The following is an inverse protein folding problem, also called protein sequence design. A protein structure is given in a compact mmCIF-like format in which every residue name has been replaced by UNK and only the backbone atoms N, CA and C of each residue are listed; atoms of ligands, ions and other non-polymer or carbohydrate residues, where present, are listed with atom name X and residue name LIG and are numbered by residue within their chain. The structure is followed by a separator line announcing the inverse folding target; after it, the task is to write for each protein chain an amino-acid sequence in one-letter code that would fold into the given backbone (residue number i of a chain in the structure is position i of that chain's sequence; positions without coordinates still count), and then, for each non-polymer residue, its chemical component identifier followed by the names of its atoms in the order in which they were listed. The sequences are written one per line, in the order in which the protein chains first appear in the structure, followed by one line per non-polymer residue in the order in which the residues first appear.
data_IF_558391034678
#
_entry.id   IF_558391034678
#
_cell.length_a   1.000
_cell.length_b   1.000
_cell.length_c   1.000
_cell.angle_alpha   90.00
_cell.angle_beta   90.00
_cell.angle_gamma   90.00
#
_symmetry.space_group_name_H-M   'P 1'
#
loop_
_entity.id
_entity.type
_entity.pdbx_description
1 polymer ?
#
# COMPACT_ATOMS: atom_id res chain seq x y z
N UNK A 1 43.44 -0.92 35.34
CA UNK A 1 42.18 -1.43 36.43
C UNK A 1 41.57 -0.97 35.00
N UNK A 2 40.96 0.40 34.61
CA UNK A 2 40.53 0.58 33.23
C UNK A 2 40.59 -0.11 32.23
N UNK A 3 41.89 -0.24 31.51
CA UNK A 3 42.50 -0.90 30.37
C UNK A 3 41.61 -2.67 29.86
N UNK A 4 41.55 -3.29 31.22
CA UNK A 4 40.83 -4.45 31.47
C UNK A 4 39.15 -4.16 31.20
N UNK A 5 38.28 -3.12 31.72
CA UNK A 5 37.11 -2.92 32.02
C UNK A 5 36.87 -2.42 30.44
N UNK A 6 37.51 -1.62 29.76
CA UNK A 6 37.59 -1.30 28.20
C UNK A 6 37.66 -2.44 27.21
N UNK A 7 38.13 -3.66 28.06
CA UNK A 7 38.11 -4.57 26.35
C UNK A 7 37.56 -5.79 27.07
N UNK A 8 36.53 -5.74 28.34
CA UNK A 8 35.38 -6.75 28.53
C UNK A 8 34.42 -5.91 27.69
N UNK A 9 33.72 -4.56 28.11
CA UNK A 9 32.86 -3.67 27.32
C UNK A 9 33.00 -4.05 26.01
N UNK A 10 34.21 -4.36 25.10
CA UNK A 10 34.03 -4.29 23.89
C UNK A 10 34.06 -5.67 23.33
N UNK A 11 33.91 -6.74 24.33
CA UNK A 11 33.77 -7.82 24.06
C UNK A 11 32.29 -8.07 23.91
N UNK A 12 31.79 -7.66 25.12
CA UNK A 12 30.17 -8.00 25.51
C UNK A 12 29.35 -7.01 24.32
N UNK A 13 29.55 -5.61 23.80
CA UNK A 13 29.18 -5.05 22.75
C UNK A 13 29.30 -6.20 21.95
N UNK A 14 30.20 -6.60 21.22
CA UNK A 14 30.49 -7.50 19.60
C UNK A 14 29.40 -9.07 20.37
N UNK A 15 29.36 -9.28 21.46
CA UNK A 15 28.51 -10.60 22.05
C UNK A 15 27.02 -10.38 21.66
N UNK A 16 26.76 -8.67 21.76
CA UNK A 16 25.60 -8.23 21.75
C UNK A 16 24.84 -7.95 20.04
N UNK A 17 26.26 -7.46 19.71
CA UNK A 17 26.19 -7.44 18.11
C UNK A 17 26.14 -8.27 16.91
N UNK A 18 26.65 -9.38 17.75
CA UNK A 18 26.70 -10.87 16.90
C UNK A 18 25.23 -11.85 17.00
N UNK A 19 24.59 -11.52 18.36
CA UNK A 19 23.01 -11.89 18.87
C UNK A 19 22.17 -11.15 17.62
N UNK A 20 22.24 -9.61 17.39
CA UNK A 20 21.19 -8.61 16.84
C UNK A 20 22.13 -7.79 16.12
N UNK A 21 22.84 -8.51 15.00
CA UNK A 21 23.03 -7.88 14.04
C UNK A 21 22.42 -6.08 13.33
N UNK A 22 21.39 -6.69 13.25
CA UNK A 22 20.69 -5.84 12.59
C UNK A 22 20.35 -3.92 13.09
N UNK A 23 20.50 -4.18 14.95
CA UNK A 23 20.75 -3.06 15.17
C UNK A 23 21.55 -2.81 15.75
N UNK A 24 22.66 -3.50 15.17
CA UNK A 24 24.46 -3.40 15.76
C UNK A 24 24.60 -2.06 15.28
N UNK A 25 25.12 -0.67 16.04
CA UNK A 25 25.95 0.05 15.26
C UNK A 25 27.43 -0.01 15.57
N UNK A 26 27.67 -0.56 14.11
CA UNK A 26 29.08 -0.54 13.73
C UNK A 26 30.14 0.54 14.02
N UNK A 27 29.63 1.47 14.02
CA UNK A 27 30.81 3.43 14.34
C UNK A 27 30.99 2.86 15.91
N UNK A 28 29.87 2.80 16.68
CA UNK A 28 30.40 2.72 18.02
C UNK A 28 31.22 1.96 18.26
N UNK A 29 31.08 0.50 17.77
CA UNK A 29 31.47 -0.80 17.75
C UNK A 29 33.56 0.06 17.48
N UNK A 30 33.75 0.29 16.57
CA UNK A 30 34.77 0.52 15.92
C UNK A 30 35.43 1.53 16.63
N UNK A 31 34.65 2.87 17.24
CA UNK A 31 35.27 3.75 18.57
C UNK A 31 35.77 3.26 19.66
N UNK A 32 35.04 2.09 20.07
CA UNK A 32 35.30 1.05 21.33
C UNK A 32 36.47 0.42 21.18
N UNK A 33 36.47 0.39 19.68
CA UNK A 33 38.09 -0.73 19.27
C UNK A 33 39.01 0.16 19.32
N UNK A 34 38.99 1.39 18.64
CA UNK A 34 39.68 2.31 18.37
C UNK A 34 40.03 2.78 20.12
N UNK A 35 39.77 3.12 20.96
CA UNK A 35 39.71 3.08 22.54
C UNK A 35 40.58 2.31 23.54
N UNK A 36 40.33 1.09 22.79
CA UNK A 36 40.67 0.01 23.26
C UNK A 36 42.20 -0.54 23.06
N UNK A 37 42.32 0.02 21.88
CA UNK A 37 43.70 -0.24 21.19
C UNK A 37 45.05 0.85 21.93
N UNK A 38 44.36 2.22 22.30
CA UNK A 38 45.15 3.20 22.28
C UNK A 38 46.06 3.21 23.48
N UNK A 39 45.90 2.29 24.39
CA UNK A 39 47.16 2.26 25.28
C UNK A 39 47.88 0.66 25.28
N UNK A 40 47.97 0.24 24.12
CA UNK A 40 48.11 -1.55 24.35
C UNK A 40 49.85 -0.93 23.57
N UNK A 41 50.66 -1.94 23.53
CA UNK A 41 51.97 -2.68 22.84
C UNK A 41 51.61 -2.53 20.86
N UNK A 42 52.13 -2.10 20.11
CA UNK A 42 51.93 -2.25 19.06
C UNK A 42 51.51 -3.95 18.54
N UNK A 43 52.43 -4.71 18.90
CA UNK A 43 51.72 -6.47 19.04
C UNK A 43 50.60 -6.75 19.81
N UNK A 44 49.99 -6.54 20.22
CA UNK A 44 48.89 -6.76 21.45
C UNK A 44 47.64 -5.77 20.22
N UNK A 45 47.85 -4.47 20.02
CA UNK A 45 46.83 -3.92 19.36
C UNK A 45 46.48 -4.66 17.84
N UNK A 46 47.74 -4.93 17.03
CA UNK A 46 47.46 -5.96 16.28
C UNK A 46 46.88 -7.46 15.90
N UNK A 47 47.10 -7.82 17.42
CA UNK A 47 46.42 -9.41 17.47
C UNK A 47 44.80 -8.78 18.04
N UNK A 48 44.45 -8.07 18.99
CA UNK A 48 43.61 -7.68 19.61
C UNK A 48 42.41 -6.99 18.42
N UNK A 49 42.67 -6.25 17.41
CA UNK A 49 42.26 -5.62 16.30
C UNK A 49 42.09 -6.63 15.28
N UNK A 50 42.93 -8.02 14.93
CA UNK A 50 42.61 -9.04 14.07
C UNK A 50 40.96 -9.75 14.83
N UNK A 51 41.25 -10.03 15.89
CA UNK A 51 40.06 -10.64 16.05
C UNK A 51 38.54 -10.33 15.98
N UNK A 52 38.91 -8.98 16.65
CA UNK A 52 37.84 -7.62 16.35
C UNK A 52 37.12 -7.70 15.01
N UNK A 53 38.02 -7.61 14.34
CA UNK A 53 37.56 -7.32 12.51
C UNK A 53 36.86 -8.65 11.96
N UNK A 54 37.65 -9.75 12.45
CA UNK A 54 37.20 -10.88 12.18
C UNK A 54 35.41 -10.66 12.22
N UNK A 55 35.31 -10.54 14.12
CA UNK A 55 34.11 -10.36 14.77
C UNK A 55 33.12 -9.54 13.97
N UNK A 56 33.81 -8.48 13.45
CA UNK A 56 32.78 -7.28 12.87
C UNK A 56 32.29 -7.80 11.22
N UNK A 57 33.41 -8.63 10.78
CA UNK A 57 32.75 -9.02 9.73
C UNK A 57 31.56 -9.88 9.77
N UNK A 58 31.51 -10.89 10.80
CA UNK A 58 31.02 -11.80 11.07
C UNK A 58 29.26 -11.10 11.09
N UNK A 59 29.17 -10.16 12.00
CA UNK A 59 28.27 -9.35 12.46
C UNK A 59 27.84 -8.93 10.81
N UNK A 60 28.43 -8.08 10.29
CA UNK A 60 28.09 -7.42 8.91
C UNK A 60 27.56 -8.59 7.73
N UNK A 61 28.41 -9.69 7.41
CA UNK A 61 27.55 -11.18 6.76
C UNK A 61 26.30 -11.65 7.69
N UNK A 62 26.38 -11.60 8.73
CA UNK A 62 24.76 -11.96 9.06
C UNK A 62 23.68 -11.30 8.88
N UNK A 63 23.93 -9.68 8.85
CA UNK A 63 22.92 -8.33 9.27
C UNK A 63 22.87 -8.58 7.20
N UNK A 64 23.60 -8.54 6.22
CA UNK A 64 23.49 -8.80 5.22
C UNK A 64 22.26 -10.05 4.34
N UNK A 65 22.79 -10.96 5.12
CA UNK A 65 22.23 -11.84 5.43
C UNK A 65 20.04 -12.30 5.22
N UNK A 66 20.28 -11.38 6.82
CA UNK A 66 18.71 -11.43 6.92
C UNK A 66 17.93 -10.35 6.12
N UNK A 67 18.97 -9.13 5.87
CA UNK A 67 17.79 -7.68 4.87
C UNK A 67 17.55 -8.33 3.85
N UNK A 68 18.83 -9.79 3.04
CA UNK A 68 18.65 -10.19 1.84
C UNK A 68 17.33 -11.12 2.21
N UNK A 69 16.86 -11.84 2.52
CA UNK A 69 16.10 -13.51 3.32
C UNK A 69 14.79 -12.07 3.52
N UNK A 70 14.93 -10.83 4.16
CA UNK A 70 13.82 -9.86 4.07
C UNK A 70 13.10 -9.54 2.91
N UNK A 71 13.77 -9.09 2.25
CA UNK A 71 14.00 -8.69 1.00
C UNK A 71 13.19 -9.48 0.04
N UNK A 72 13.51 -11.07 -0.10
CA UNK A 72 13.26 -11.83 -0.58
C UNK A 72 11.72 -12.62 -0.61
N UNK A 73 12.13 -12.56 0.78
CA UNK A 73 10.42 -12.73 1.44
C UNK A 73 9.06 -11.74 0.74
N UNK A 74 9.77 -10.62 1.24
CA UNK A 74 8.68 -9.02 0.89
C UNK A 74 8.14 -9.28 -0.45
N UNK A 75 9.10 -9.67 -1.49
CA UNK A 75 8.79 -9.64 -3.00
C UNK A 75 9.32 -10.91 -3.48
N UNK A 76 8.76 -11.91 -3.03
CA UNK A 76 8.85 -13.24 -3.47
C UNK A 76 6.99 -13.29 -4.39
N UNK A 77 6.90 -13.70 -5.25
CA UNK A 77 5.58 -13.87 -6.47
C UNK A 77 5.16 -14.73 -5.66
N UNK A 78 5.69 -15.88 -5.17
CA UNK A 78 5.11 -17.36 -4.56
C UNK A 78 4.08 -16.93 -3.58
N UNK A 79 2.68 -16.98 -3.50
CA UNK A 79 2.48 -16.81 -2.02
C UNK A 79 2.69 -18.28 -0.64
N UNK A 80 2.53 -17.95 0.34
CA UNK A 80 3.59 -18.76 1.41
C UNK A 80 2.30 -19.95 1.24
N UNK A 81 3.06 -21.00 0.69
CA UNK A 81 2.12 -22.37 0.81
C UNK A 81 2.42 -22.77 2.70
N UNK A 82 1.18 -22.45 2.85
CA UNK A 82 1.03 -23.40 4.92
C UNK A 82 0.94 -24.62 4.20
N UNK A 83 1.70 -25.36 4.97
CA UNK A 83 1.01 -27.29 5.29
C UNK A 83 0.05 -27.55 6.23
N UNK A 84 -1.41 -27.50 5.48
CA UNK A 84 -2.34 -27.00 6.54
C UNK A 84 -2.22 -28.85 7.09
N UNK A 85 -1.35 -29.67 6.60
CA UNK A 85 -1.50 -31.21 7.49
C UNK A 85 -0.59 -30.86 8.57
N UNK A 86 0.60 -30.12 8.69
CA UNK A 86 1.29 -30.27 10.24
C UNK A 86 0.68 -28.61 10.97
N UNK A 87 -0.68 -28.28 10.56
CA UNK A 87 -1.24 -27.05 11.22
C UNK A 87 -2.72 -27.94 11.56
N UNK A 88 -3.17 -28.76 11.57
CA UNK A 88 -4.28 -29.32 12.18
C UNK A 88 -4.58 -29.05 13.53
N UNK A 89 -3.46 -28.49 14.23
CA UNK A 89 -3.33 -27.95 16.05
C UNK A 89 -3.86 -26.68 15.77
N UNK A 90 -4.01 -25.51 14.75
CA UNK A 90 -4.20 -24.60 14.84
C UNK A 90 -5.96 -24.58 14.45
N UNK A 91 -6.63 -25.25 13.95
CA UNK A 91 -7.75 -25.03 13.04
C UNK A 91 -8.82 -25.77 14.37
N UNK A 92 -9.36 -24.64 15.35
CA UNK A 92 -10.61 -24.88 15.82
C UNK A 92 -11.62 -25.62 15.15
N UNK A 93 -11.71 -26.92 15.04
CA UNK A 93 -12.97 -27.42 14.14
C UNK A 93 -14.44 -27.03 14.40
N UNK A 94 -14.51 -26.68 15.51
CA UNK A 94 -15.63 -26.11 15.78
C UNK A 94 -15.74 -25.43 17.09
N UNK A 95 -16.20 -24.10 16.84
CA UNK A 95 -16.57 -23.11 18.44
C UNK A 95 -17.59 -22.96 18.62
N UNK A 96 -18.09 -23.50 19.61
CA UNK A 96 -19.43 -23.01 20.48
C UNK A 96 -19.31 -21.94 20.90
N UNK A 97 -19.95 -21.15 20.31
CA UNK A 97 -19.89 -19.62 21.22
C UNK A 97 -21.64 -19.83 22.11
N UNK A 98 -21.34 -19.77 23.23
CA UNK A 98 -22.96 -19.24 24.04
C UNK A 98 -22.96 -17.74 24.07
N UNK A 99 -24.13 -17.51 23.37
CA UNK A 99 -24.37 -15.84 23.04
C UNK A 99 -25.36 -15.91 23.78
N UNK A 100 -26.11 -16.79 25.06
CA UNK A 100 -26.86 -16.11 25.72
C UNK A 100 -27.23 -14.85 26.68
N UNK A 101 -25.87 -14.35 27.18
CA UNK A 101 -25.59 -14.02 27.83
C UNK A 101 -25.18 -12.23 26.79
N UNK A 102 -25.39 -12.07 25.62
CA UNK A 102 -25.68 -11.29 24.82
C UNK A 102 -27.33 -10.61 24.43
N UNK A 103 -27.84 -11.09 24.50
CA UNK A 103 -29.36 -10.84 24.69
C UNK A 103 -29.85 -10.85 25.87
N UNK A 104 -30.25 -9.06 26.21
CA UNK A 104 -31.39 -8.97 26.84
C UNK A 104 -32.85 -9.85 27.10
N UNK A 105 -32.90 -10.97 28.07
CA UNK A 105 -34.33 -11.27 28.49
C UNK A 105 -35.38 -9.96 27.82
N UNK A 106 -36.00 -10.76 26.62
CA UNK A 106 -36.97 -9.94 26.10
C UNK A 106 -38.10 -9.44 26.96
N UNK A 107 -38.17 -8.33 27.77
CA UNK A 107 -39.67 -7.55 28.25
C UNK A 107 -40.74 -7.81 27.47
N UNK A 108 -41.51 -8.76 28.31
CA UNK A 108 -42.50 -9.32 28.00
C UNK A 108 -43.76 -7.76 26.95
N UNK A 109 -43.17 -7.84 26.18
CA UNK A 109 -44.04 -6.99 25.27
C UNK A 109 -45.61 -6.76 25.02
N UNK A 110 -46.67 -6.36 25.71
CA UNK A 110 -47.91 -6.20 26.24
C UNK A 110 -48.20 -5.96 24.32
N UNK A 111 -48.23 -6.68 23.79
CA UNK A 111 -49.25 -6.10 22.26
C UNK A 111 -50.37 -5.59 22.56
N UNK A 112 -50.38 -4.35 21.97
CA UNK A 112 -51.68 -3.50 21.46
C UNK A 112 -52.55 -4.20 20.42
N UNK A 113 -53.75 -4.25 21.59
CA UNK A 113 -54.73 -5.56 20.91
C UNK A 113 -55.35 -5.03 19.70
N UNK A 114 -55.18 -3.70 18.95
CA UNK A 114 -55.62 -2.90 18.14
C UNK A 114 -54.39 -2.60 17.00
N UNK A 115 -53.88 -3.42 16.73
CA UNK A 115 -53.05 -3.37 15.18
C UNK A 115 -53.99 -3.62 14.19
N UNK A 116 -54.33 -1.83 13.64
CA UNK A 116 -55.33 -2.31 11.88
C UNK A 116 -54.32 -2.82 11.30
N UNK A 117 -55.22 -4.11 10.36
CA UNK A 117 -54.71 -5.03 9.62
C UNK A 117 -53.58 -3.63 8.62
N UNK A 118 -52.61 -4.11 8.12
CA UNK A 118 -52.00 -3.54 7.34
C UNK A 118 -52.60 -3.35 6.11
N UNK A 119 -53.38 -2.26 4.77
CA UNK A 119 -53.37 -2.45 3.53
C UNK A 119 -52.28 -3.03 2.89
N UNK A 120 -52.80 -4.40 2.04
CA UNK A 120 -51.80 -4.49 1.12
C UNK A 120 -51.42 -3.39 -0.07
N UNK A 121 -50.23 -3.12 -0.38
CA UNK A 121 -49.97 -2.40 -1.70
C UNK A 121 -49.44 -1.18 -1.00
N UNK A 122 -48.03 -1.04 -0.86
CA UNK A 122 -46.91 -0.44 -2.07
C UNK A 122 -45.42 -0.30 -1.46
N UNK A 123 -44.56 -1.16 -1.91
CA UNK A 123 -43.43 -0.58 -1.86
C UNK A 123 -42.68 0.20 -2.43
N UNK A 124 -42.79 1.64 -2.56
CA UNK A 124 -41.51 2.35 -3.38
C UNK A 124 -40.32 2.40 -2.41
N UNK A 125 -39.37 1.51 -2.54
CA UNK A 125 -38.01 1.84 -2.44
C UNK A 125 -37.34 0.47 -1.58
N UNK A 126 -37.40 -0.88 -1.89
CA UNK A 126 -36.94 -1.94 -1.48
C UNK A 126 -36.84 -2.32 -3.47
N UNK A 127 -35.13 -2.32 -3.16
CA UNK A 127 -34.77 -3.25 -4.57
C UNK A 127 -34.74 -4.65 -4.69
N UNK A 128 -34.98 -4.96 -3.41
CA UNK A 128 -35.44 -6.78 -3.53
C UNK A 128 -36.43 -6.97 -3.82
N UNK A 129 -36.67 -7.37 -5.04
CA UNK A 129 -37.58 -8.08 -5.63
C UNK A 129 -37.41 -10.19 -5.34
N UNK A 130 -38.17 -10.79 -5.31
CA UNK A 130 -37.96 -11.82 -5.24
C UNK A 130 -37.61 -12.79 -6.21
N UNK A 131 -36.58 -13.09 -6.19
CA UNK A 131 -35.59 -13.30 -7.57
C UNK A 131 -36.32 -14.97 -7.42
N UNK A 132 -36.84 -15.80 -8.35
CA UNK A 132 -36.75 -17.09 -8.70
C UNK A 132 -35.59 -18.05 -8.76
N UNK A 133 -35.18 -18.64 -7.58
CA UNK A 133 -34.20 -19.74 -7.07
C UNK A 133 -33.67 -20.37 -8.67
N UNK A 134 -34.86 -20.80 -9.17
CA UNK A 134 -34.82 -21.45 -10.79
C UNK A 134 -34.06 -20.62 -12.20
N UNK A 135 -34.41 -19.62 -11.40
CA UNK A 135 -34.18 -18.41 -12.42
C UNK A 135 -32.81 -18.18 -12.45
N UNK A 136 -32.06 -17.95 -11.36
CA UNK A 136 -30.87 -17.85 -10.85
C UNK A 136 -29.69 -19.04 -10.96
N UNK A 137 -30.50 -20.34 -11.16
CA UNK A 137 -29.15 -21.82 -11.45
C UNK A 137 -29.26 -21.65 -12.78
N UNK A 138 -30.48 -21.50 -13.66
CA UNK A 138 -30.10 -21.28 -14.62
C UNK A 138 -29.17 -20.73 -15.30
N UNK A 139 -29.06 -19.17 -14.64
CA UNK A 139 -28.29 -18.47 -14.88
C UNK A 139 -26.81 -18.81 -14.52
N UNK A 140 -26.80 -19.83 -13.78
CA UNK A 140 -25.56 -19.73 -13.16
C UNK A 140 -24.78 -20.81 -13.63
N UNK A 141 -25.93 -21.89 -14.57
CA UNK A 141 -25.44 -22.87 -15.38
C UNK A 141 -25.30 -22.65 -16.69
N UNK A 142 -25.83 -21.25 -17.09
CA UNK A 142 -25.44 -20.43 -18.34
C UNK A 142 -23.72 -20.04 -18.47
N UNK A 143 -24.07 -19.26 -17.37
CA UNK A 143 -22.33 -18.99 -17.00
C UNK A 143 -20.93 -19.80 -17.11
N UNK A 144 -21.77 -21.08 -16.15
CA UNK A 144 -20.58 -22.06 -16.72
C UNK A 144 -20.73 -23.14 -17.67
N UNK A 145 -21.86 -22.53 -18.62
CA UNK A 145 -21.62 -23.80 -20.07
C UNK A 145 -21.30 -22.03 -21.08
N UNK A 146 -20.78 -21.07 -20.63
CA UNK A 146 -19.88 -20.26 -21.17
C UNK A 146 -18.18 -21.28 -21.29
N UNK A 147 -17.76 -21.58 -22.20
CA UNK A 147 -16.41 -22.02 -22.30
C UNK A 147 -15.15 -21.33 -21.32
N UNK A 148 -14.78 -21.84 -20.81
CA UNK A 148 -13.44 -20.90 -19.98
C UNK A 148 -12.95 -20.41 -20.99
N UNK A 149 -12.47 -19.45 -21.46
CA UNK A 149 -11.95 -18.16 -22.35
C UNK A 149 -10.48 -18.74 -22.16
N UNK A 150 -9.90 -19.68 -23.03
CA UNK A 150 -8.63 -19.84 -23.10
C UNK A 150 -8.16 -19.12 -22.78
N UNK A 151 -6.76 -19.11 -22.08
CA UNK A 151 -5.49 -18.09 -21.59
C UNK A 151 -5.19 -16.81 -22.95
N UNK A 152 -5.27 -17.83 -24.09
CA UNK A 152 -4.81 -16.74 -25.46
C UNK A 152 -5.87 -15.65 -25.66
N UNK A 153 -6.98 -16.23 -25.57
CA UNK A 153 -8.44 -15.13 -25.84
C UNK A 153 -8.59 -14.20 -25.00
N UNK A 154 -8.50 -14.37 -23.67
CA UNK A 154 -8.49 -13.95 -22.48
C UNK A 154 -7.11 -12.65 -22.45
N UNK A 155 -5.93 -13.03 -22.98
CA UNK A 155 -4.90 -12.06 -23.30
C UNK A 155 -4.99 -11.55 -24.81
N UNK A 156 -5.77 -11.60 -26.10
CA UNK A 156 -6.13 -10.93 -26.88
C UNK A 156 -6.89 -9.82 -26.74
N UNK A 157 -8.51 -10.36 -25.52
CA UNK A 157 -9.31 -9.52 -25.18
C UNK A 157 -8.68 -8.23 -24.31
N UNK A 158 -7.31 -8.59 -23.08
CA UNK A 158 -6.59 -7.79 -22.58
C UNK A 158 -6.10 -6.87 -23.54
N UNK A 159 -5.46 -7.45 -24.44
CA UNK A 159 -4.52 -6.44 -25.21
C UNK A 159 -5.22 -5.59 -26.50
N UNK A 160 -6.79 -5.97 -26.91
CA UNK A 160 -7.60 -5.30 -27.37
C UNK A 160 -7.82 -4.21 -26.26
N UNK A 161 -8.46 -4.18 -24.85
CA UNK A 161 -8.77 -3.48 -24.32
C UNK A 161 -7.56 -2.05 -23.84
N UNK A 162 -6.21 -2.71 -23.99
CA UNK A 162 -5.24 -1.96 -23.95
C UNK A 162 -4.80 -1.40 -25.47
N UNK A 163 -4.78 -1.85 -26.06
CA UNK A 163 -4.94 -1.08 -27.63
C UNK A 163 -6.10 0.06 -27.92
N UNK A 164 -6.99 0.38 -26.91
CA UNK A 164 -8.34 1.23 -27.45
C UNK A 164 -7.87 2.04 -26.43
N UNK A 165 -6.76 2.20 -25.36
CA UNK A 165 -6.53 3.73 -24.63
C UNK A 165 -5.45 4.70 -25.71
N UNK A 166 -5.82 5.55 -26.40
CA UNK A 166 -4.95 6.69 -26.96
C UNK A 166 -4.60 7.91 -25.92
N UNK A 167 -3.71 7.63 -24.78
CA UNK A 167 -3.45 8.31 -24.13
C UNK A 167 -2.88 9.17 -24.71
N UNK A 168 -1.89 9.59 -25.21
CA UNK A 168 -1.24 10.33 -26.23
C UNK A 168 -2.32 11.30 -26.70
N UNK A 169 -3.42 10.67 -27.18
CA UNK A 169 -4.39 11.57 -28.03
C UNK A 169 -4.85 12.38 -27.36
N UNK A 170 -5.29 11.64 -26.23
CA UNK A 170 -6.39 12.60 -24.85
C UNK A 170 -5.39 13.53 -24.39
N UNK A 171 -4.05 13.26 -24.11
CA UNK A 171 -3.71 14.17 -23.58
C UNK A 171 -3.34 15.41 -24.25
N UNK A 172 -3.48 15.00 -25.91
CA UNK A 172 -2.82 16.44 -26.64
C UNK A 172 -4.43 16.86 -27.03
N UNK A 173 -5.18 16.52 -26.91
CA UNK A 173 -6.56 17.27 -27.10
C UNK A 173 -6.75 18.01 -26.30
N UNK A 174 -6.93 17.46 -24.79
CA UNK A 174 -6.78 18.71 -23.28
C UNK A 174 -6.06 19.36 -23.57
N UNK A 175 -4.32 19.18 -23.83
CA UNK A 175 -3.14 20.38 -24.14
C UNK A 175 -3.61 21.59 -25.25
N UNK A 176 -4.40 21.30 -26.47
CA UNK A 176 -4.78 22.01 -26.76
C UNK A 176 -5.79 23.01 -26.49
N UNK A 177 -6.80 22.45 -26.20
CA UNK A 177 -7.87 23.25 -25.20
C UNK A 177 -7.59 23.86 -24.35
N UNK A 178 -6.27 23.64 -23.07
CA UNK A 178 -6.14 24.43 -22.14
C UNK A 178 -5.03 25.64 -22.42
N UNK A 179 -4.39 25.34 -24.03
CA UNK A 179 -3.44 26.10 -24.22
C UNK A 179 -4.18 27.41 -25.13
N UNK A 180 -5.67 26.62 -25.80
CA UNK A 180 -6.91 28.16 -26.12
C UNK A 180 -7.07 28.78 -24.99
N UNK A 181 -7.36 28.56 -23.83
CA UNK A 181 -8.31 29.00 -23.14
C UNK A 181 -7.19 29.69 -21.63
N UNK A 182 -6.06 29.59 -21.71
CA UNK A 182 -5.00 30.88 -21.11
C UNK A 182 -5.41 30.50 -19.46
N UNK A 183 -6.08 30.14 -19.19
CA UNK A 183 -6.77 30.15 -17.51
C UNK A 183 -6.96 28.66 -16.77
N UNK A 184 -6.86 28.82 -15.34
CA UNK A 184 -7.38 27.41 -14.92
C UNK A 184 -8.88 27.20 -14.58
N UNK A 185 -9.15 26.23 -15.11
CA UNK A 185 -10.41 25.76 -15.66
C UNK A 185 -10.88 24.55 -14.66
N UNK A 186 -12.19 24.66 -14.05
CA UNK A 186 -12.77 23.57 -13.47
C UNK A 186 -12.80 21.80 -14.43
N UNK A 187 -12.67 21.55 -13.78
CA UNK A 187 -12.23 20.14 -14.21
C UNK A 187 -14.11 19.66 -14.90
N UNK A 188 -14.47 20.19 -14.59
CA UNK A 188 -16.56 19.60 -15.16
C UNK A 188 -16.72 20.29 -16.40
N UNK A 189 -16.23 21.50 -16.24
CA UNK A 189 -16.30 22.47 -17.39
C UNK A 189 -15.74 22.06 -18.44
N UNK A 190 -14.60 21.20 -18.20
CA UNK A 190 -13.37 20.36 -19.32
C UNK A 190 -14.45 19.19 -20.09
N UNK A 191 -14.82 18.43 -19.03
CA UNK A 191 -15.43 17.39 -19.45
C UNK A 191 -17.09 17.89 -20.20
N UNK A 192 -17.53 18.90 -19.77
CA UNK A 192 -17.92 19.53 -20.61
C UNK A 192 -18.06 19.94 -22.24
N UNK A 193 -16.93 20.48 -22.37
CA UNK A 193 -16.18 20.58 -23.11
C UNK A 193 -15.74 19.91 -24.52
N UNK A 194 -14.87 18.71 -23.94
CA UNK A 194 -14.25 17.69 -24.60
C UNK A 194 -15.09 16.78 -24.71
N UNK A 195 -16.44 16.76 -24.32
CA UNK A 195 -17.54 15.55 -24.09
C UNK A 195 -16.72 14.19 -24.55
N UNK A 196 -15.55 14.17 -23.49
CA UNK A 196 -14.85 12.90 -23.31
C UNK A 196 -15.81 12.12 -22.11
N UNK A 197 -15.30 10.71 -21.58
CA UNK A 197 -15.73 10.22 -20.57
C UNK A 197 -14.54 11.04 -19.31
N UNK A 198 -14.97 11.09 -18.36
CA UNK A 198 -14.14 11.41 -17.28
C UNK A 198 -12.91 10.69 -17.10
N UNK A 199 -13.15 9.74 -17.01
CA UNK A 199 -11.11 8.77 -16.80
C UNK A 199 -10.63 9.13 -18.12
N UNK A 200 -10.86 8.91 -19.28
CA UNK A 200 -9.49 9.70 -20.06
C UNK A 200 -9.44 11.20 -20.03
N UNK A 201 -10.37 11.77 -19.59
CA UNK A 201 -9.73 13.06 -19.27
C UNK A 201 -8.52 13.24 -17.89
N UNK A 202 -9.17 12.40 -16.58
CA UNK A 202 -8.34 12.03 -15.95
C UNK A 202 -6.87 11.34 -16.27
N UNK A 203 -6.66 10.81 -17.41
CA UNK A 203 -5.66 9.84 -17.58
C UNK A 203 -4.80 10.77 -18.21
N UNK A 204 -5.63 11.61 -19.01
CA UNK A 204 -4.23 12.83 -19.83
C UNK A 204 -4.25 13.70 -19.55
N UNK A 205 -4.67 13.72 -18.63
CA UNK A 205 -4.22 15.24 -17.17
C UNK A 205 -3.18 14.43 -16.47
N UNK A 206 -3.24 13.23 -16.06
CA UNK A 206 -2.38 12.81 -14.73
C UNK A 206 -1.15 12.75 -15.91
N UNK A 207 -1.34 12.04 -16.72
CA UNK A 207 0.19 12.25 -17.96
C UNK A 207 0.40 13.67 -18.76
N UNK A 208 -0.46 14.15 -18.86
CA UNK A 208 0.15 15.72 -19.18
C UNK A 208 0.93 16.88 -18.27
N UNK A 209 1.34 16.03 -16.92
CA UNK A 209 1.95 16.93 -15.89
C UNK A 209 1.14 17.92 -15.71
N UNK A 210 -0.01 18.62 -15.64
CA UNK A 210 -0.52 19.12 -14.94
C UNK A 210 -1.31 19.14 -13.17
N UNK A 211 -1.17 20.34 -12.66
CA UNK A 211 -1.37 20.70 -11.25
C UNK A 211 -3.02 20.55 -10.71
N UNK A 212 -3.03 19.97 -10.02
CA UNK A 212 -4.76 20.20 -8.96
C UNK A 212 -4.69 20.88 -8.25
N UNK A 213 -5.97 22.11 -8.24
CA UNK A 213 -6.19 22.82 -6.54
C UNK A 213 -7.39 22.21 -6.65
N UNK A 214 -7.30 21.81 -5.49
CA UNK A 214 -8.75 21.10 -5.06
C UNK A 214 -9.18 22.46 -3.81
N UNK A 215 -10.31 23.36 -4.60
CA UNK A 215 -10.57 24.51 -3.67
C UNK A 215 -11.95 24.19 -2.67
N UNK A 216 -11.95 23.22 -1.84
CA UNK A 216 -13.36 22.83 -1.04
C UNK A 216 -12.76 22.02 -0.14
N UNK A 217 -13.96 21.07 0.25
CA UNK A 217 -14.04 19.48 1.23
C UNK A 217 -12.92 19.03 0.23
N UNK A 218 -13.11 17.52 0.91
CA UNK A 218 -12.31 16.46 -0.33
C UNK A 218 -13.15 15.80 -0.94
N UNK A 219 -14.68 15.69 -1.00
CA UNK A 219 -15.35 14.76 -1.78
C UNK A 219 -16.20 15.88 -2.64
N UNK A 220 -16.01 17.26 -2.43
CA UNK A 220 -16.68 18.13 -3.57
C UNK A 220 -15.79 18.32 -5.09
N UNK A 221 -16.52 17.13 -6.05
CA UNK A 221 -15.27 16.93 -6.97
C UNK A 221 -15.87 18.46 -7.92
N UNK A 222 -16.50 19.02 -7.35
CA UNK A 222 -17.32 20.18 -8.38
C UNK A 222 -15.91 21.46 -8.03
N UNK A 223 -15.05 20.93 -7.01
CA UNK A 223 -13.58 22.02 -6.75
C UNK A 223 -12.70 22.01 -6.92
N UNK A 224 -12.99 21.22 -8.27
CA UNK A 224 -11.29 20.37 -8.60
C UNK A 224 -10.95 21.24 -9.50
N UNK A 225 -10.05 22.41 -9.68
CA UNK A 225 -9.10 23.28 -10.57
C UNK A 225 -8.06 22.80 -11.13
N UNK A 226 -7.76 22.87 -12.48
CA UNK A 226 -6.22 22.40 -13.36
C UNK A 226 -5.73 23.84 -13.68
N UNK A 227 -4.80 23.93 -13.19
CA UNK A 227 -3.37 24.93 -13.13
C UNK A 227 -2.37 24.26 -13.79
N UNK A 228 -2.64 25.18 -15.02
CA UNK A 228 -1.29 25.36 -16.31
C UNK A 228 -0.38 26.05 -15.76
N UNK A 229 0.60 25.28 -14.94
CA UNK A 229 2.32 25.83 -14.97
C UNK A 229 2.37 25.96 -15.92
N UNK A 230 2.81 26.29 -17.00
CA UNK A 230 3.80 27.15 -18.22
C UNK A 230 3.16 27.98 -18.44
N UNK A 231 2.83 29.23 -17.76
CA UNK A 231 2.89 30.60 -17.24
C UNK A 231 3.70 31.33 -16.21
N UNK A 232 5.00 30.21 -15.69
CA UNK A 232 6.05 31.25 -14.60
C UNK A 232 6.94 30.97 -15.32
N UNK A 233 7.51 31.46 -16.53
CA UNK A 233 8.61 31.48 -17.02
C UNK A 233 8.89 32.88 -17.28
N UNK A 234 8.32 34.44 -16.56
CA UNK A 234 9.18 35.19 -16.99
C UNK A 234 9.21 35.93 -15.23
N UNK A 235 9.80 36.20 -14.54
CA UNK A 235 10.01 36.75 -12.82
C UNK A 235 10.79 36.40 -12.52
N UNK A 236 11.86 36.04 -12.09
CA UNK A 236 13.47 36.04 -11.20
C UNK A 236 12.77 36.89 -9.93
N UNK A 237 12.97 36.62 -8.86
CA UNK A 237 13.64 37.11 -7.66
C UNK A 237 14.59 36.69 -7.14
N UNK A 238 15.75 37.86 -7.65
CA UNK A 238 17.01 37.49 -6.66
C UNK A 238 16.85 38.02 -5.31
N UNK A 239 18.05 36.93 -4.63
CA UNK A 239 18.88 37.70 -2.92
C UNK A 239 17.58 37.69 -2.40
N UNK A 240 17.57 37.14 -1.10
CA UNK A 240 18.69 36.67 -0.12
C UNK A 240 18.68 35.59 0.91
N UNK A 241 20.31 34.90 1.22
CA UNK A 241 19.90 34.33 2.05
C UNK A 241 21.65 34.96 2.81
N UNK A 242 20.94 36.08 4.07
CA UNK A 242 22.26 36.31 4.90
C UNK A 242 21.98 35.43 6.15
N UNK A 243 23.08 34.58 6.24
CA UNK A 243 24.06 34.46 7.71
C UNK A 243 22.95 33.75 8.88
#
# INVERSE_FOLDING_TARGET
MEVQQLELDLWQSLETAARFPETADLRSLCDALEQTLSDQSLAEQLAVAGDVLVQLSEVCAARADLLISRWERRHNPTEPVVNLEECVDLFVQSLSLDVTDLFEEPEPMLYPTNRKKKPSAQVDGSIVGEVDKKALLNWVDQMAAEQPLDEAQVAEQIRELAHGENVEEWSRAIAQQLQRLHANIRLSDLQQMLKMPIVEIWLGLLMGGYSFDQQGNFYDTENLWIINRNNVTSGAPSLDYRL
#
